data_IF_432871105665
#
_entry.id   IF_432871105665
#
_cell.length_a   1.000
_cell.length_b   1.000
_cell.length_c   1.000
_cell.angle_alpha   90.00
_cell.angle_beta   90.00
_cell.angle_gamma   90.00
#
_symmetry.space_group_name_H-M   'P 1'
#
loop_
_entity.id
_entity.type
_entity.pdbx_description
1 polymer ?
#
# COMPACT_ATOMS: atom_id res chain seq x y z
N UNK A 1 11.11 23.18 59.14
CA UNK A 1 11.05 23.51 57.67
C UNK A 1 11.69 22.36 56.64
N UNK A 2 10.64 21.19 56.24
CA UNK A 2 11.33 20.00 55.47
C UNK A 2 10.46 20.61 54.19
N UNK A 3 11.22 21.22 52.93
CA UNK A 3 11.33 21.67 52.16
C UNK A 3 11.00 20.26 51.30
N UNK A 4 9.68 19.74 50.74
CA UNK A 4 9.24 18.65 49.90
C UNK A 4 9.61 19.03 48.32
N UNK A 5 10.48 18.53 47.72
CA UNK A 5 10.59 18.12 46.32
C UNK A 5 9.90 17.39 45.10
N UNK A 6 8.77 17.72 45.05
CA UNK A 6 7.82 17.52 44.06
C UNK A 6 9.23 17.05 42.64
N UNK A 7 9.60 15.78 42.13
CA UNK A 7 9.86 15.43 41.21
C UNK A 7 8.90 14.94 40.23
N UNK A 8 8.42 16.38 39.42
CA UNK A 8 7.82 15.94 37.96
C UNK A 8 8.81 14.81 36.90
N UNK A 9 8.63 13.69 37.02
CA UNK A 9 8.84 13.06 35.75
C UNK A 9 7.78 13.25 34.56
N UNK A 10 8.80 13.92 34.03
CA UNK A 10 7.55 14.21 32.52
C UNK A 10 8.06 12.63 31.55
N UNK A 11 6.88 12.00 31.91
CA UNK A 11 6.92 10.81 31.24
C UNK A 11 7.34 11.37 29.65
N UNK A 12 8.03 10.70 28.68
CA UNK A 12 8.48 11.12 27.47
C UNK A 12 7.17 9.91 26.82
N UNK A 13 5.94 9.97 27.05
CA UNK A 13 5.16 9.43 26.07
C UNK A 13 5.46 9.22 24.64
N UNK A 14 6.22 8.04 24.21
CA UNK A 14 6.97 7.75 22.92
C UNK A 14 4.83 7.44 22.18
N UNK A 15 5.44 7.84 21.16
CA UNK A 15 3.82 7.92 20.49
C UNK A 15 4.25 6.11 19.56
N UNK A 16 3.65 5.58 20.37
CA UNK A 16 3.95 3.92 19.33
C UNK A 16 2.82 4.09 18.07
N UNK A 17 3.45 4.44 16.94
CA UNK A 17 3.02 4.52 15.60
C UNK A 17 2.44 3.00 14.90
N UNK A 18 1.45 2.45 15.14
CA UNK A 18 0.51 1.72 15.13
C UNK A 18 0.68 1.10 13.53
N UNK A 19 1.21 2.34 13.19
CA UNK A 19 0.72 2.27 11.01
C UNK A 19 1.59 2.88 10.47
N UNK A 20 2.07 2.09 9.00
CA UNK A 20 3.19 2.62 8.15
C UNK A 20 2.44 2.22 6.93
N UNK A 21 4.05 2.38 6.20
CA UNK A 21 3.50 2.16 4.80
C UNK A 21 4.42 2.04 3.72
N UNK A 22 4.26 2.31 2.65
CA UNK A 22 5.49 2.07 1.58
C UNK A 22 5.84 3.52 1.80
N UNK A 23 7.00 4.28 2.11
CA UNK A 23 8.03 5.07 2.20
C UNK A 23 9.43 4.60 1.06
N UNK A 24 9.47 3.65 0.63
CA UNK A 24 10.58 3.52 -0.18
C UNK A 24 10.79 2.60 -1.83
N UNK A 25 11.18 2.24 -2.41
CA UNK A 25 11.19 1.31 -3.49
C UNK A 25 12.91 1.19 -3.81
N UNK A 26 12.82 -0.17 -4.48
CA UNK A 26 13.97 -0.38 -5.24
C UNK A 26 13.66 -1.40 -6.17
N UNK A 27 15.07 -0.82 -7.45
CA UNK A 27 14.98 -1.89 -8.37
C UNK A 27 16.53 -2.20 -8.35
N UNK A 28 16.65 -3.59 -8.29
CA UNK A 28 18.23 -4.25 -8.59
C UNK A 28 18.65 -3.76 -7.44
N UNK A 29 19.83 -3.04 -6.93
CA UNK A 29 20.54 -2.27 -5.83
C UNK A 29 20.36 -1.13 -5.93
N UNK A 30 19.48 -0.30 -6.71
CA UNK A 30 19.28 0.72 -6.89
C UNK A 30 18.23 1.04 -5.84
N UNK A 31 18.10 1.90 -5.12
CA UNK A 31 17.58 2.69 -4.48
C UNK A 31 16.14 4.16 -4.46
N UNK A 32 15.46 4.24 -4.49
CA UNK A 32 14.71 5.24 -5.01
C UNK A 32 13.87 5.70 -3.70
N UNK A 33 14.05 6.97 -2.94
CA UNK A 33 13.34 7.69 -1.73
C UNK A 33 12.27 7.97 -2.26
N UNK A 34 10.69 7.55 -1.15
CA UNK A 34 9.87 7.81 -1.62
C UNK A 34 9.42 9.17 -0.56
N UNK A 35 8.43 9.37 -0.13
CA UNK A 35 7.54 10.29 0.98
C UNK A 35 7.75 9.49 2.29
N UNK A 36 7.65 10.37 3.61
CA UNK A 36 8.10 9.56 4.73
C UNK A 36 6.87 10.40 5.66
N UNK A 37 6.30 10.00 5.78
CA UNK A 37 5.30 11.04 6.66
C UNK A 37 5.57 11.55 7.95
N UNK A 38 6.71 10.84 8.64
CA UNK A 38 7.15 11.19 9.43
C UNK A 38 8.42 12.33 9.81
N UNK A 39 8.72 12.60 8.09
CA UNK A 39 9.47 13.62 8.02
C UNK A 39 9.00 15.10 7.64
N UNK A 40 9.45 16.30 8.25
CA UNK A 40 8.84 17.40 7.43
C UNK A 40 8.40 17.47 6.30
N UNK A 41 7.15 17.72 6.08
CA UNK A 41 6.81 18.15 4.48
C UNK A 41 7.54 19.03 3.69
N UNK A 42 8.32 20.23 4.29
CA UNK A 42 8.86 21.37 3.68
C UNK A 42 10.38 20.61 3.27
N UNK A 43 10.93 19.44 4.03
CA UNK A 43 12.00 19.11 3.73
C UNK A 43 11.82 17.82 2.11
N UNK A 44 10.67 17.61 1.72
CA UNK A 44 10.60 16.27 1.21
C UNK A 44 9.74 17.25 -0.32
N UNK A 45 9.03 18.20 0.01
CA UNK A 45 7.60 18.84 -1.30
C UNK A 45 8.89 19.29 -2.28
N UNK A 46 8.14 18.74 -2.97
CA UNK A 46 9.36 19.54 -5.05
C UNK A 46 10.49 18.78 -4.69
N UNK A 47 10.90 18.20 -4.32
CA UNK A 47 11.98 17.43 -3.83
C UNK A 47 12.61 16.71 -5.26
N UNK A 48 13.56 16.28 -6.12
CA UNK A 48 13.81 15.93 -7.54
C UNK A 48 13.75 14.03 -7.03
N UNK A 49 13.99 13.61 -6.03
CA UNK A 49 14.75 12.44 -6.11
C UNK A 49 12.89 12.10 -5.36
N UNK A 50 11.63 12.71 -5.18
CA UNK A 50 10.57 12.09 -4.55
C UNK A 50 9.64 11.35 -5.87
N UNK A 51 9.87 10.13 -5.37
CA UNK A 51 9.29 9.02 -6.41
C UNK A 51 7.64 8.86 -6.12
N UNK A 52 7.27 8.96 -4.98
CA UNK A 52 6.06 8.62 -4.21
C UNK A 52 4.89 10.15 -4.37
N UNK A 53 3.93 9.85 -4.39
CA UNK A 53 2.74 10.88 -4.33
C UNK A 53 2.82 10.72 -2.63
N UNK A 54 2.30 12.04 -2.22
CA UNK A 54 2.46 12.66 -1.29
C UNK A 54 1.58 11.95 0.02
N UNK A 55 1.79 11.79 1.22
CA UNK A 55 0.51 11.07 2.14
C UNK A 55 1.21 11.76 3.48
N UNK A 56 0.34 12.60 3.79
CA UNK A 56 0.74 12.85 5.34
C UNK A 56 0.14 12.43 6.33
N UNK A 57 -0.57 11.59 6.72
CA UNK A 57 -1.11 10.50 7.75
C UNK A 57 -0.50 8.80 7.66
N UNK A 58 -0.52 7.98 8.44
CA UNK A 58 -0.20 6.88 8.72
C UNK A 58 -1.78 6.30 8.85
N UNK A 59 -2.62 6.96 9.60
CA UNK A 59 -3.90 6.61 10.19
C UNK A 59 -4.62 6.00 8.81
N UNK A 60 -5.28 4.88 9.08
CA UNK A 60 -6.01 4.13 7.54
C UNK A 60 -7.54 5.28 7.15
N UNK A 61 -7.59 4.98 5.74
CA UNK A 61 -8.57 5.29 5.01
C UNK A 61 -9.63 4.51 5.31
N UNK A 62 -10.98 4.61 6.03
CA UNK A 62 -11.67 3.81 6.61
C UNK A 62 -13.00 3.67 5.30
N UNK A 63 -13.26 4.83 4.77
CA UNK A 63 -14.69 4.97 3.73
C UNK A 63 -14.13 4.14 2.28
N UNK A 64 -14.37 3.28 1.91
CA UNK A 64 -13.88 2.95 0.37
C UNK A 64 -14.45 3.92 -0.54
N UNK A 65 -15.16 4.99 -0.28
CA UNK A 65 -15.68 5.97 -1.31
C UNK A 65 -15.06 7.33 -1.30
N UNK A 66 -14.40 7.36 -0.70
CA UNK A 66 -13.20 8.54 0.00
C UNK A 66 -12.40 8.55 -1.38
N UNK A 67 -12.28 9.75 -2.37
CA UNK A 67 -11.10 9.53 -3.29
C UNK A 67 -9.76 9.27 -2.92
N UNK A 68 -9.48 9.57 -1.87
CA UNK A 68 -7.53 9.27 -1.04
C UNK A 68 -7.65 7.42 -1.02
N UNK A 69 -8.72 6.89 -1.38
CA UNK A 69 -8.39 5.59 -1.38
C UNK A 69 -7.40 5.35 -3.24
N UNK A 70 -7.67 6.07 -3.48
CA UNK A 70 -6.56 5.77 -4.56
C UNK A 70 -5.23 5.87 -4.81
N UNK A 71 -4.80 7.00 -3.84
CA UNK A 71 -3.22 7.31 -3.33
C UNK A 71 -3.28 7.87 -2.03
N UNK A 72 -3.97 7.51 -0.96
CA UNK A 72 -3.85 8.28 0.28
C UNK A 72 -3.90 10.16 -0.05
N UNK A 73 -3.79 10.14 1.34
CA UNK A 73 -4.20 12.02 1.42
C UNK A 73 -2.53 12.72 1.33
N UNK A 74 -2.52 13.65 1.14
CA UNK A 74 -3.37 14.41 -0.10
C UNK A 74 -3.44 13.66 -1.27
N UNK A 75 -2.36 12.92 -1.57
CA UNK A 75 -1.89 12.36 -3.15
C UNK A 75 -1.36 12.64 -4.26
N UNK A 76 -1.14 14.01 -3.31
CA UNK A 76 -0.17 15.27 -4.98
C UNK A 76 0.87 14.20 -5.22
N UNK A 77 1.16 14.71 -6.46
CA UNK A 77 1.71 13.78 -7.54
C UNK A 77 3.33 13.82 -7.08
N UNK A 78 3.93 13.21 -7.39
CA UNK A 78 5.92 13.10 -7.21
C UNK A 78 6.43 13.98 -8.42
N UNK A 79 7.70 14.20 -8.19
CA UNK A 79 7.98 14.77 -9.11
C UNK A 79 9.46 14.29 -10.39
N UNK A 80 9.39 13.31 -9.53
CA UNK A 80 10.24 11.64 -10.44
C UNK A 80 9.76 10.44 -10.65
N UNK A 81 9.68 9.91 -11.29
CA UNK A 81 9.67 8.50 -11.64
C UNK A 81 10.98 7.30 -11.65
N UNK A 82 10.67 6.21 -11.27
CA UNK A 82 10.85 5.17 -11.10
C UNK A 82 11.51 4.75 -12.75
N UNK A 83 12.09 4.49 -12.88
CA UNK A 83 12.76 3.70 -14.42
C UNK A 83 12.81 2.26 -13.79
N UNK A 84 11.89 1.45 -14.83
CA UNK A 84 11.72 0.09 -14.67
C UNK A 84 11.85 -0.63 -16.21
N UNK A 85 12.06 -1.64 -16.26
CA UNK A 85 11.95 -2.59 -17.24
C UNK A 85 11.18 -3.63 -17.37
N UNK A 86 10.00 -3.62 -17.80
CA UNK A 86 8.54 -4.52 -18.09
C UNK A 86 9.75 -6.12 -17.93
N UNK A 87 9.10 -6.73 -17.03
CA UNK A 87 10.29 -8.22 -16.88
C UNK A 87 11.19 -8.25 -15.13
N UNK A 88 11.35 -6.87 -15.04
CA UNK A 88 12.24 -6.67 -14.05
C UNK A 88 11.31 -6.93 -12.47
N UNK A 89 11.92 -6.79 -11.64
CA UNK A 89 11.16 -6.78 -9.68
C UNK A 89 11.37 -5.93 -9.63
N UNK A 90 10.24 -4.87 -9.01
CA UNK A 90 10.26 -3.48 -7.76
C UNK A 90 10.10 -4.62 -7.31
N UNK A 91 10.82 -3.75 -5.77
CA UNK A 91 10.65 -3.93 -4.10
C UNK A 91 10.15 -2.65 -3.28
N UNK A 92 8.62 -2.67 -2.64
CA UNK A 92 8.51 -2.03 -2.20
C UNK A 92 8.90 -2.16 -0.63
N UNK A 93 9.21 -0.97 0.14
CA UNK A 93 10.41 -1.40 1.24
C UNK A 93 8.89 -0.60 2.14
N UNK A 94 8.73 -1.40 3.34
CA UNK A 94 7.47 -0.75 4.68
C UNK A 94 8.73 -0.33 5.64
N UNK A 95 8.12 0.25 6.55
CA UNK A 95 8.73 0.59 7.93
C UNK A 95 7.25 0.94 9.07
N UNK A 96 7.57 0.23 10.02
CA UNK A 96 6.21 0.27 11.28
C UNK A 96 5.22 -0.71 10.82
N UNK A 97 5.35 -1.61 10.51
CA UNK A 97 3.94 -1.98 10.39
C UNK A 97 3.20 -3.23 11.63
N UNK A 98 2.22 -2.86 12.37
CA UNK A 98 2.11 -4.03 13.39
C UNK A 98 0.22 -4.86 13.08
N UNK A 99 -0.11 -4.48 12.75
CA UNK A 99 -1.63 -5.45 12.12
C UNK A 99 -1.11 -6.77 11.62
N UNK A 100 -1.45 -7.61 11.90
CA UNK A 100 -1.12 -9.09 11.45
C UNK A 100 -2.52 -9.52 10.53
N UNK A 101 -3.86 -9.02 10.21
CA UNK A 101 -4.79 -9.32 9.95
C UNK A 101 -5.24 -9.06 8.71
N UNK A 102 -4.96 -9.38 7.19
CA UNK A 102 -5.67 -8.92 5.79
C UNK A 102 -5.02 -9.35 5.06
N UNK A 103 -5.43 -8.41 3.88
CA UNK A 103 -4.43 -9.03 2.50
C UNK A 103 -3.20 -8.24 2.17
N UNK A 104 -2.67 -7.99 1.24
CA UNK A 104 -1.73 -6.80 0.82
C UNK A 104 -1.98 -6.99 -0.88
N UNK A 105 -2.17 -6.08 -1.70
CA UNK A 105 -1.76 -5.76 -2.67
C UNK A 105 -0.99 -5.03 -3.57
N UNK A 106 -0.72 -5.33 -4.92
CA UNK A 106 -0.07 -4.73 -5.73
C UNK A 106 -0.81 -4.10 -7.47
N UNK A 107 -0.73 -2.95 -7.09
CA UNK A 107 -1.79 -2.38 -8.46
C UNK A 107 -0.73 -1.64 -8.86
N UNK A 108 -1.47 -1.58 -10.63
CA UNK A 108 -0.40 -0.31 -11.50
C UNK A 108 -1.65 0.22 -12.08
N UNK A 109 -1.47 1.46 -12.66
CA UNK A 109 -2.59 2.07 -13.76
C UNK A 109 -1.63 2.91 -14.44
N UNK A 110 -1.95 3.26 -16.04
CA UNK A 110 -1.48 3.44 -16.99
C UNK A 110 -2.27 4.60 -16.61
N UNK A 111 -0.64 6.14 -16.85
CA UNK A 111 -0.78 7.63 -16.95
C UNK A 111 -1.57 8.03 -18.25
N UNK A 112 -1.44 7.51 -19.08
CA UNK A 112 -1.66 7.79 -20.42
C UNK A 112 -0.81 9.04 -21.28
N UNK A 113 0.50 9.47 -20.09
CA UNK A 113 1.24 10.80 -20.23
C UNK A 113 1.90 10.26 -19.16
N UNK A 114 2.34 11.98 -18.96
CA UNK A 114 2.79 12.17 -17.40
C UNK A 114 2.58 11.79 -16.37
N UNK A 115 2.86 11.51 -15.26
CA UNK A 115 1.77 10.80 -13.74
C UNK A 115 1.59 11.81 -13.40
N UNK A 116 2.59 12.81 -13.30
CA UNK A 116 2.73 14.35 -12.26
C UNK A 116 1.42 14.90 -12.73
N UNK A 117 0.31 14.63 -13.93
CA UNK A 117 -0.80 15.16 -14.38
C UNK A 117 -1.98 13.95 -14.04
N UNK A 118 -1.79 12.98 -13.67
CA UNK A 118 -2.55 11.97 -14.08
C UNK A 118 -3.54 12.11 -12.71
N UNK A 119 -4.68 11.61 -12.50
CA UNK A 119 -5.90 12.08 -11.44
C UNK A 119 -5.91 10.74 -11.46
N UNK A 120 -5.23 9.84 -10.13
CA UNK A 120 -5.62 8.90 -9.60
C UNK A 120 -6.24 7.97 -9.18
N UNK A 121 -8.09 8.78 -8.77
CA UNK A 121 -9.08 8.49 -8.47
C UNK A 121 -9.73 8.34 -10.00
N UNK A 122 -9.15 8.65 -11.26
CA UNK A 122 -9.70 8.19 -12.56
C UNK A 122 -8.94 6.97 -13.46
N UNK A 123 -9.02 6.60 -12.51
CA UNK A 123 -7.33 5.82 -13.04
C UNK A 123 -7.76 4.07 -13.52
N UNK A 124 -7.52 3.95 -13.95
CA UNK A 124 -7.98 2.07 -14.46
C UNK A 124 -7.07 1.17 -14.02
N UNK A 125 -7.13 0.67 -12.42
CA UNK A 125 -6.25 -0.17 -11.64
C UNK A 125 -6.46 -1.43 -12.31
N UNK A 126 -4.91 -2.19 -12.04
CA UNK A 126 -5.03 -3.38 -12.43
C UNK A 126 -3.85 -4.21 -11.14
N UNK A 127 -4.63 -5.50 -10.92
CA UNK A 127 -3.44 -6.27 -9.80
C UNK A 127 -2.39 -6.43 -10.64
N UNK A 128 -1.28 -6.33 -10.21
CA UNK A 128 -0.15 -7.29 -10.82
C UNK A 128 0.22 -8.09 -9.42
N UNK A 129 0.03 -8.19 -8.51
CA UNK A 129 0.59 -9.25 -7.26
C UNK A 129 -0.73 -9.08 -6.65
N UNK A 130 -0.75 -9.99 -5.36
CA UNK A 130 -1.82 -9.92 -3.60
C UNK A 130 -0.94 -11.27 -3.31
N UNK A 131 -1.24 -11.07 -1.64
CA UNK A 131 -0.71 -11.80 -1.01
C UNK A 131 -1.83 -12.00 0.02
N UNK A 132 -2.60 -12.80 1.17
CA UNK A 132 -3.37 -13.02 1.79
C UNK A 132 -3.23 -13.99 3.29
N UNK A 133 -4.14 -14.67 3.88
CA UNK A 133 -3.96 -15.72 4.43
C UNK A 133 -2.73 -17.17 3.71
N UNK A 134 -2.47 -17.52 4.20
CA UNK A 134 -1.33 -18.45 3.56
C UNK A 134 -1.20 -19.58 4.02
N UNK A 135 -1.68 -19.84 5.41
CA UNK A 135 -1.84 -21.15 6.22
C UNK A 135 -2.69 -21.06 7.28
N UNK A 136 -3.29 -21.82 8.01
CA UNK A 136 -3.86 -21.52 8.97
C UNK A 136 -5.51 -21.16 9.37
N UNK A 137 -6.04 -20.95 10.42
CA UNK A 137 -7.40 -19.97 10.70
C UNK A 137 -6.97 -18.50 10.12
N UNK A 138 -8.08 -18.28 9.88
CA UNK A 138 -8.58 -16.38 9.42
C UNK A 138 -7.81 -15.45 10.86
N UNK A 139 -7.90 -15.88 12.23
CA UNK A 139 -7.57 -15.04 13.44
C UNK A 139 -6.30 -15.31 13.66
N UNK A 140 -5.65 -16.55 13.65
CA UNK A 140 -4.59 -16.33 14.52
C UNK A 140 -3.47 -17.31 12.97
N UNK A 141 -3.85 -17.51 12.05
CA UNK A 141 -3.17 -18.11 11.01
C UNK A 141 -2.14 -17.02 10.41
N UNK A 142 -1.16 -17.62 9.81
CA UNK A 142 -0.17 -17.07 8.75
C UNK A 142 -0.31 -16.34 7.86
N UNK A 143 -0.64 -15.10 8.15
CA UNK A 143 -1.21 -13.68 6.86
C UNK A 143 0.46 -13.26 6.33
N UNK A 144 0.23 -13.32 5.11
CA UNK A 144 1.62 -12.68 4.83
C UNK A 144 2.16 -10.93 5.27
N UNK A 145 0.86 -10.24 5.69
CA UNK A 145 1.14 -9.35 6.29
C UNK A 145 1.84 -9.38 7.69
N UNK A 146 1.21 -10.17 8.43
CA UNK A 146 2.03 -11.01 10.08
C UNK A 146 3.60 -10.72 9.67
N UNK A 147 4.40 -11.27 8.71
CA UNK A 147 5.58 -10.73 8.09
C UNK A 147 6.21 -9.42 8.54
N UNK A 148 5.27 -8.54 8.44
CA UNK A 148 5.52 -7.16 8.36
C UNK A 148 5.59 -6.39 9.35
N UNK A 149 5.23 -7.02 10.67
CA UNK A 149 4.70 -6.56 12.28
C UNK A 149 6.44 -6.46 12.75
N UNK A 150 6.44 -5.09 12.61
CA UNK A 150 7.78 -4.40 12.98
C UNK A 150 8.20 -3.14 14.02
N UNK A 151 7.65 -3.63 15.21
CA UNK A 151 8.33 -2.64 16.53
C UNK A 151 9.48 -1.69 16.26
N UNK A 152 10.38 -2.08 15.59
CA UNK A 152 12.12 -1.53 15.72
C UNK A 152 11.62 -0.73 14.28
N UNK A 153 10.95 -0.80 13.36
CA UNK A 153 10.86 0.39 12.55
C UNK A 153 12.07 -0.08 11.50
N UNK A 154 12.26 -1.89 11.52
CA UNK A 154 13.53 -2.13 10.59
C UNK A 154 12.77 -2.57 9.18
N UNK A 155 13.05 -2.17 7.87
CA UNK A 155 12.69 -2.21 6.52
C UNK A 155 12.09 -3.50 6.18
N UNK A 156 10.74 -3.62 6.25
CA UNK A 156 10.24 -4.90 5.38
C UNK A 156 9.98 -4.96 4.09
N UNK A 157 9.98 -6.15 3.56
CA UNK A 157 10.35 -5.88 1.65
C UNK A 157 9.24 -6.51 0.90
N UNK A 158 8.71 -6.41 0.25
CA UNK A 158 7.89 -6.95 -0.60
C UNK A 158 8.55 -6.72 -2.30
N UNK A 159 8.42 -7.32 -2.42
CA UNK A 159 8.89 -8.13 -4.10
C UNK A 159 7.71 -8.28 -4.94
N UNK A 160 7.48 -7.62 -6.21
CA UNK A 160 7.05 -8.24 -7.16
C UNK A 160 7.50 -7.56 -8.96
N UNK A 161 7.04 -8.30 -9.88
CA UNK A 161 7.54 -8.79 -10.84
C UNK A 161 6.80 -7.70 -12.18
N UNK A 162 7.11 -6.61 -12.11
CA UNK A 162 6.20 -6.08 -13.79
C UNK A 162 5.99 -6.83 -14.54
N UNK A 163 5.08 -7.07 -15.32
CA UNK A 163 4.76 -7.74 -16.33
C UNK A 163 5.43 -7.83 -17.67
N UNK A 164 5.98 -8.69 -17.95
CA UNK A 164 7.38 -8.40 -18.75
C UNK A 164 6.52 -8.02 -20.31
N UNK A 165 5.51 -8.61 -20.54
CA UNK A 165 4.37 -8.18 -22.04
C UNK A 165 3.71 -6.92 -21.43
N UNK A 166 3.79 -5.93 -20.66
CA UNK A 166 3.25 -4.86 -20.04
C UNK A 166 4.19 -3.38 -21.49
N UNK A 167 3.04 -3.41 -21.96
CA UNK A 167 3.14 -1.90 -22.71
C UNK A 167 4.24 -1.18 -22.06
N UNK A 168 5.42 -0.63 -22.85
CA UNK A 168 6.04 0.55 -22.18
C UNK A 168 5.25 1.83 -22.04
N UNK A 169 5.52 2.89 -21.30
CA UNK A 169 4.75 4.03 -20.73
C UNK A 169 4.79 4.65 -19.42
N UNK A 170 4.11 5.37 -18.89
CA UNK A 170 4.38 5.98 -17.24
C UNK A 170 3.21 5.49 -16.31
N UNK A 171 3.08 5.15 -15.52
CA UNK A 171 2.23 3.65 -14.84
C UNK A 171 2.37 5.02 -13.41
N UNK A 172 1.40 4.44 -12.45
CA UNK A 172 0.75 4.64 -10.98
C UNK A 172 1.52 2.86 -10.85
N UNK A 173 2.50 2.93 -9.68
CA UNK A 173 2.65 1.46 -9.07
C UNK A 173 1.55 2.12 -7.93
N UNK A 174 0.96 1.21 -7.13
CA UNK A 174 0.18 1.53 -6.15
C UNK A 174 0.50 0.41 -4.72
N UNK A 175 0.91 0.56 -3.70
CA UNK A 175 0.78 -0.68 -2.84
C UNK A 175 -0.18 -0.82 -1.81
N UNK A 176 -1.09 -1.55 -1.46
CA UNK A 176 -1.69 -1.68 -0.41
C UNK A 176 -2.02 -2.67 0.65
N UNK A 177 -2.31 -2.26 1.90
CA UNK A 177 -2.12 -3.23 3.18
C UNK A 177 -3.54 -2.81 3.46
N UNK A 178 -4.45 -3.81 3.54
CA UNK A 178 -5.90 -3.78 3.93
C UNK A 178 -5.85 -4.75 5.56
N UNK A 179 -5.90 -3.94 6.36
CA UNK A 179 -6.38 -4.39 7.95
C UNK A 179 -7.37 -4.27 8.18
N UNK A 180 -7.34 -6.12 8.72
CA UNK A 180 -9.38 -6.91 8.75
C UNK A 180 -9.35 -6.93 10.63
N UNK A 181 -8.77 -6.32 11.21
CA UNK A 181 -8.55 -6.32 12.68
C UNK A 181 -9.57 -5.97 13.57
N UNK A 182 -10.41 -5.05 12.94
CA UNK A 182 -11.67 -4.26 13.81
C UNK A 182 -12.94 -5.31 12.83
N UNK A 183 -13.51 -5.39 13.63
CA UNK A 183 -14.93 -6.36 13.24
C UNK A 183 -16.08 -5.31 12.01
N UNK A 184 -15.78 -5.80 11.32
CA UNK A 184 -16.92 -5.09 9.46
C UNK A 184 -16.42 -3.65 9.78
N UNK A 185 -15.24 -3.20 9.84
CA UNK A 185 -14.35 -1.78 9.87
C UNK A 185 -12.82 -2.29 9.04
N UNK A 186 -12.97 -2.58 7.63
CA UNK A 186 -11.82 -2.49 7.25
C UNK A 186 -11.15 -1.53 7.03
N UNK A 187 -9.75 -1.19 7.30
CA UNK A 187 -8.36 -0.29 7.58
C UNK A 187 -8.06 -0.07 5.94
N UNK A 188 -7.55 0.85 5.20
CA UNK A 188 -7.16 0.44 3.68
C UNK A 188 -5.67 1.54 4.21
N UNK A 189 -4.63 1.09 3.69
CA UNK A 189 -3.45 2.04 3.68
C UNK A 189 -2.59 1.93 2.35
N UNK A 190 -3.20 2.77 1.10
CA UNK A 190 -2.88 2.29 -0.03
C UNK A 190 -1.60 3.63 -0.26
N UNK A 191 -0.61 3.47 -1.03
CA UNK A 191 0.72 4.86 -1.16
C UNK A 191 1.52 4.22 -2.38
N UNK A 192 1.20 5.15 -3.26
CA UNK A 192 1.40 5.26 -4.65
C UNK A 192 2.74 5.85 -5.18
N UNK A 193 3.44 5.02 -6.27
CA UNK A 193 4.89 6.12 -6.91
C UNK A 193 4.88 5.77 -8.35
N UNK A 194 5.65 6.58 -8.71
CA UNK A 194 5.32 6.56 -10.37
C UNK A 194 6.72 5.90 -10.93
N UNK A 195 6.47 5.37 -11.96
CA UNK A 195 6.69 4.32 -12.66
C UNK A 195 6.89 4.76 -14.74
N UNK A 196 8.33 4.69 -14.89
CA UNK A 196 8.52 5.06 -16.32
C UNK A 196 8.90 3.42 -16.50
N UNK A 197 7.98 2.76 -17.27
CA UNK A 197 8.16 1.50 -17.80
C UNK A 197 8.96 0.97 -19.07
N UNK A 198 10.00 0.91 -19.17
CA UNK A 198 10.67 0.49 -20.61
C UNK A 198 10.42 -0.54 -20.87
N UNK A 199 10.42 -1.09 -22.39
CA UNK A 199 10.88 -2.83 -22.94
C UNK A 199 10.05 -2.70 -24.18
N UNK A 200 9.79 -3.91 -24.47
CA UNK A 200 9.11 -4.70 -25.58
C UNK A 200 7.73 -4.70 -25.53
N UNK A 201 7.17 -5.10 -24.07
CA UNK A 201 5.94 -5.59 -24.26
C UNK A 201 4.77 -4.96 -24.93
N UNK A 202 3.53 -5.13 -25.70
CA UNK A 202 2.72 -4.76 -26.42
C UNK A 202 0.92 -5.17 -25.82
N UNK A 203 1.39 -5.53 -24.64
CA UNK A 203 0.10 -5.88 -23.88
C UNK A 203 -0.45 -5.05 -23.13
N UNK A 204 -1.68 -4.65 -22.59
CA UNK A 204 -2.25 -4.05 -21.82
C UNK A 204 -3.81 -4.87 -21.05
N UNK A 205 -3.78 -4.75 -19.64
CA UNK A 205 -4.89 -5.66 -19.25
C UNK A 205 -6.52 -5.70 -19.45
N UNK A 206 -6.83 -6.87 -20.05
CA UNK A 206 -8.44 -6.73 -21.06
C UNK A 206 -9.24 -6.02 -19.54
N UNK A 207 -10.15 -5.34 -19.93
CA UNK A 207 -11.47 -5.34 -18.97
C UNK A 207 -11.76 -5.75 -17.85
N UNK A 208 -11.65 -7.39 -17.52
CA UNK A 208 -12.12 -7.94 -16.31
C UNK A 208 -10.84 -8.04 -15.53
N UNK A 209 -9.54 -7.57 -15.89
CA UNK A 209 -8.50 -7.04 -15.04
C UNK A 209 -8.83 -5.76 -14.20
N UNK A 210 -9.80 -4.63 -14.70
CA UNK A 210 -9.36 -3.23 -14.15
C UNK A 210 -10.58 -3.09 -13.57
N UNK A 211 -10.39 -1.84 -12.72
CA UNK A 211 -11.13 -1.21 -11.99
C UNK A 211 -10.89 0.11 -11.62
N UNK A 212 -11.41 0.71 -10.72
CA UNK A 212 -11.53 2.54 -10.47
C UNK A 212 -11.45 2.25 -8.67
N UNK A 213 -10.58 2.88 -8.15
CA UNK A 213 -10.70 3.57 -7.01
C UNK A 213 -11.00 4.99 -6.95
N UNK A 214 -11.94 5.51 -6.29
CA UNK A 214 -12.85 4.60 -5.89
C UNK A 214 -13.63 3.63 -6.64
N UNK A 215 -14.32 2.09 -5.96
CA UNK A 215 -15.18 1.62 -7.28
C UNK A 215 -14.66 0.02 -6.69
N UNK A 216 -13.44 -0.16 -6.90
CA UNK A 216 -13.45 -1.62 -6.47
C UNK A 216 -13.36 -2.26 -5.33
N UNK A 217 -13.41 -1.39 -4.31
CA UNK A 217 -13.61 -1.74 -2.52
C UNK A 217 -15.22 -1.58 -2.33
N UNK A 218 -15.71 -2.08 -1.68
CA UNK A 218 -17.24 -1.48 -1.26
C UNK A 218 -17.21 -2.42 -0.05
N UNK A 219 -18.21 -2.07 1.14
CA UNK A 219 -18.89 -2.39 2.21
C UNK A 219 -19.44 -3.10 2.35
N UNK A 220 -20.00 -3.47 0.93
CA UNK A 220 -21.39 -4.88 0.86
C UNK A 220 -20.50 -5.69 0.51
N UNK A 221 -19.36 -5.64 0.14
CA UNK A 221 -18.70 -7.17 -0.32
C UNK A 221 -17.73 -8.10 1.37
N UNK A 222 -18.48 -8.86 1.65
CA UNK A 222 -18.51 -9.72 2.48
C UNK A 222 -16.84 -10.15 2.99
N UNK A 223 -16.37 -10.28 2.20
CA UNK A 223 -14.91 -10.43 2.47
C UNK A 223 -14.23 -8.95 3.30
N UNK A 224 -14.75 -7.78 2.79
CA UNK A 224 -14.18 -6.86 3.14
C UNK A 224 -14.56 -6.07 4.72
N UNK A 225 -15.92 -6.30 4.54
CA UNK A 225 -16.90 -6.13 5.67
C UNK A 225 -16.97 -7.19 6.55
N UNK A 226 -15.71 -7.48 6.75
CA UNK A 226 -15.78 -9.28 7.46
C UNK A 226 -15.79 -8.54 9.36
N UNK A 227 -16.71 -9.42 10.12
CA UNK A 227 -15.94 -9.46 11.46
C UNK A 227 -15.78 -11.29 11.59
N UNK A 228 -13.58 -11.26 11.37
CA UNK A 228 -13.14 -12.23 11.41
C UNK A 228 -13.29 -13.44 13.14
N UNK A 229 -13.68 -12.36 13.67
CA UNK A 229 -13.94 -13.28 15.12
C UNK A 229 -15.49 -13.92 15.32
N UNK A 230 -16.28 -13.75 14.55
CA UNK A 230 -17.61 -14.28 14.78
C UNK A 230 -18.03 -15.69 14.55
N UNK A 231 -18.82 -16.62 15.14
CA UNK A 231 -18.47 -17.98 15.03
C UNK A 231 -18.54 -18.20 13.82
N UNK A 232 -18.94 -17.93 12.52
CA UNK A 232 -19.07 -18.08 10.87
C UNK A 232 -17.73 -18.31 10.83
N UNK A 233 -16.93 -17.06 11.31
CA UNK A 233 -15.70 -17.05 10.78
C UNK A 233 -14.60 -17.27 11.34
N UNK A 234 -14.51 -17.33 12.24
CA UNK A 234 -13.51 -18.04 13.55
C UNK A 234 -12.54 -19.10 13.14
N UNK A 235 -13.37 -20.06 12.28
CA UNK A 235 -12.95 -21.20 11.93
C UNK A 235 -12.51 -21.53 10.49
N UNK A 236 -12.17 -20.61 9.82
CA UNK A 236 -12.04 -19.84 8.52
C UNK A 236 -10.79 -20.56 8.33
N UNK A 237 -10.52 -21.21 7.66
CA UNK A 237 -8.42 -21.49 6.79
C UNK A 237 -8.73 -20.51 5.54
N UNK A 238 -10.00 -20.02 4.92
CA UNK A 238 -9.43 -19.21 3.90
C UNK A 238 -9.98 -17.88 3.73
N UNK A 239 -9.29 -17.44 3.16
CA UNK A 239 -9.89 -15.62 2.87
C UNK A 239 -9.34 -15.87 0.96
N UNK A 240 -10.95 -15.14 0.46
CA UNK A 240 -11.06 -14.67 -0.88
C UNK A 240 -10.37 -13.21 -1.07
N UNK A 241 -9.19 -12.61 -1.62
CA UNK A 241 -8.93 -11.75 -1.84
C UNK A 241 -9.71 -10.98 -2.79
N UNK A 242 -10.54 -9.70 -2.35
CA UNK A 242 -11.32 -9.36 -3.43
C UNK A 242 -11.27 -8.55 -4.82
N UNK A 243 -12.03 -8.03 -5.31
CA UNK A 243 -11.64 -7.05 -6.59
C UNK A 243 -11.28 -8.08 -7.97
N UNK A 244 -10.65 -7.35 -8.98
CA UNK A 244 -10.34 -7.91 -9.68
C UNK A 244 -9.43 -9.03 -10.11
N UNK A 245 -9.31 -10.04 -11.05
CA UNK A 245 -8.07 -11.01 -10.86
C UNK A 245 -6.76 -10.29 -10.91
N UNK A 246 -5.58 -11.19 -10.64
CA UNK A 246 -4.08 -10.79 -10.94
C UNK A 246 -3.80 -10.50 -12.55
N UNK A 247 -3.60 -9.63 -13.01
CA UNK A 247 -2.99 -9.81 -14.52
C UNK A 247 -1.43 -10.31 -14.47
N UNK A 248 -1.81 -11.03 -15.20
CA UNK A 248 0.14 -11.68 -15.04
C UNK A 248 0.90 -11.57 -16.90
N UNK A 249 -0.06 -11.38 -17.92
CA UNK A 249 0.68 -10.30 -19.01
C UNK A 249 0.02 -11.30 -20.00
N UNK A 250 -1.24 -11.51 -20.02
CA UNK A 250 -1.56 -12.70 -20.97
C UNK A 250 -3.37 -11.86 -21.85
#
# INVERSE_FOLDING_TARGET
>A
MLGLLLLFAVGLLNSVTAHGGVSNYSVGTKWYRGYNPNEAPEEQDGQPWLINRKWLSIDPINDPANLSIACNTPGTPAVSSIPIKAGEDITAIYYYWLHNVGPMIAWMADCGGPCNKFNASEGKWFKIGQRGLLSGGIVEGNWFQRQFQNWEGLPCNWTETIPASLKPGNYLIRHEIVALHIPNSPQFYPECAHLEVSGKGTKTPGKKYLGSFPGIWSLKDPELNIDIYSNANYNRTTYNISGPPVWKGE
#
